data_IF_635431074813
#
_entry.id   IF_635431074813
#
_cell.length_a   1.000
_cell.length_b   1.000
_cell.length_c   1.000
_cell.angle_alpha   90.00
_cell.angle_beta   90.00
_cell.angle_gamma   90.00
#
_symmetry.space_group_name_H-M   'P 1'
#
loop_
_entity.id
_entity.type
_entity.pdbx_description
1 polymer ?
#
# COMPACT_ATOMS: atom_id res chain seq x y z
N UNK A 1 28.88 20.36 22.70
CA UNK A 1 28.70 20.96 21.66
C UNK A 1 28.58 19.30 21.12
N UNK A 2 27.18 19.15 20.52
CA UNK A 2 26.97 18.32 19.32
C UNK A 2 27.81 18.19 18.46
N UNK A 3 28.36 16.68 18.61
CA UNK A 3 29.71 16.55 17.34
C UNK A 3 29.37 16.32 16.32
N UNK A 4 29.72 17.29 15.50
CA UNK A 4 29.15 17.70 13.84
C UNK A 4 29.98 16.77 13.23
N UNK A 5 30.46 15.22 13.51
CA UNK A 5 31.12 14.37 12.88
C UNK A 5 30.41 13.39 11.99
N UNK A 6 29.15 13.30 12.83
CA UNK A 6 27.70 12.19 11.98
C UNK A 6 26.71 13.03 10.68
N UNK A 7 26.42 12.18 9.71
CA UNK A 7 25.84 13.01 8.73
C UNK A 7 24.47 12.95 9.45
N UNK A 8 23.49 13.89 9.18
CA UNK A 8 22.09 13.70 9.60
C UNK A 8 21.17 13.45 8.19
N UNK A 9 21.56 12.91 6.83
CA UNK A 9 20.55 12.39 6.38
C UNK A 9 21.66 11.22 5.68
N UNK A 10 21.49 10.03 5.17
CA UNK A 10 21.41 9.08 4.53
C UNK A 10 21.15 8.69 3.67
N UNK A 11 21.83 9.64 2.36
CA UNK A 11 21.49 8.79 1.01
C UNK A 11 21.15 6.72 0.59
N UNK A 12 20.08 6.40 0.41
CA UNK A 12 20.47 4.23 0.22
C UNK A 12 19.97 4.77 -1.32
N UNK A 13 21.34 3.90 -1.99
CA UNK A 13 20.75 3.94 -3.39
C UNK A 13 20.79 2.28 -3.67
N UNK A 14 19.95 1.43 -3.81
CA UNK A 14 20.06 0.35 -4.60
C UNK A 14 20.31 0.43 -6.15
N UNK A 15 21.50 -0.11 -6.36
CA UNK A 15 21.86 -0.67 -7.59
C UNK A 15 22.39 -1.60 -8.26
N UNK A 16 21.84 -2.45 -9.49
CA UNK A 16 22.37 -3.53 -10.48
C UNK A 16 22.27 -3.20 -11.56
N UNK A 17 23.69 -3.18 -12.15
CA UNK A 17 24.55 -2.98 -13.43
C UNK A 17 24.73 -1.71 -13.50
N UNK A 18 24.70 -1.28 -15.07
CA UNK A 18 24.57 -0.01 -15.18
C UNK A 18 25.33 1.16 -14.97
N UNK A 19 26.51 1.24 -14.38
CA UNK A 19 27.28 2.41 -13.91
C UNK A 19 27.38 3.24 -14.37
N UNK A 20 27.28 3.48 -15.86
CA UNK A 20 27.04 4.83 -16.20
C UNK A 20 25.94 5.41 -16.31
N UNK A 21 24.77 4.90 -15.54
CA UNK A 21 23.51 5.47 -15.08
C UNK A 21 23.74 5.89 -13.97
N UNK A 22 24.33 5.50 -12.99
CA UNK A 22 24.57 5.63 -11.98
C UNK A 22 25.69 6.63 -11.28
N UNK A 23 26.87 6.65 -12.45
CA UNK A 23 27.60 8.50 -12.43
C UNK A 23 27.02 9.29 -12.73
N UNK A 24 25.37 9.31 -13.54
CA UNK A 24 25.09 10.29 -13.50
C UNK A 24 23.77 11.28 -12.18
N UNK A 25 23.60 9.88 -11.65
CA UNK A 25 22.74 10.26 -10.56
C UNK A 25 23.97 10.31 -9.39
N UNK A 26 25.27 10.05 -9.08
CA UNK A 26 25.73 10.48 -8.05
C UNK A 26 26.32 11.57 -8.25
N UNK A 27 26.74 11.99 -9.83
CA UNK A 27 27.12 13.49 -10.37
C UNK A 27 25.97 14.63 -9.70
N UNK A 28 24.55 14.22 -9.76
CA UNK A 28 23.68 15.03 -9.26
C UNK A 28 23.62 15.38 -7.70
N UNK A 29 24.24 14.20 -6.99
CA UNK A 29 24.44 14.52 -5.51
C UNK A 29 25.53 15.03 -4.90
N UNK A 30 26.05 15.84 -5.91
CA UNK A 30 27.16 16.50 -5.94
C UNK A 30 27.02 18.19 -6.25
N UNK A 31 25.48 18.41 -6.19
CA UNK A 31 25.55 19.35 -6.53
C UNK A 31 24.00 19.89 -5.69
N UNK A 32 23.85 19.40 -4.68
CA UNK A 32 22.75 19.74 -4.12
C UNK A 32 23.24 20.79 -3.02
N UNK A 33 22.13 21.58 -2.76
CA UNK A 33 22.07 22.70 -1.60
C UNK A 33 22.16 22.21 -0.49
N UNK A 34 22.11 21.56 -0.27
CA UNK A 34 22.82 20.99 1.17
C UNK A 34 24.23 20.56 1.34
N UNK A 35 24.93 21.15 2.44
CA UNK A 35 26.06 20.70 2.66
C UNK A 35 26.77 19.61 2.71
N UNK A 36 27.67 19.20 1.99
CA UNK A 36 28.50 17.52 1.87
C UNK A 36 28.80 16.72 3.23
N UNK A 37 28.87 17.59 4.23
CA UNK A 37 29.13 17.32 5.80
C UNK A 37 27.58 17.39 6.11
N UNK A 38 26.37 17.42 5.71
CA UNK A 38 25.46 16.87 6.36
C UNK A 38 24.49 15.85 5.86
N UNK A 39 25.22 15.28 4.75
CA UNK A 39 24.79 13.45 4.20
C UNK A 39 25.90 13.13 4.02
N UNK A 40 25.34 12.13 3.64
CA UNK A 40 26.27 10.86 3.33
C UNK A 40 25.34 9.99 1.86
N UNK A 41 26.18 9.14 1.27
CA UNK A 41 25.61 8.29 0.19
C UNK A 41 26.23 6.87 0.38
N UNK A 42 25.13 6.23 0.20
CA UNK A 42 25.36 4.58 0.50
C UNK A 42 25.09 3.74 -0.88
N UNK A 43 25.85 2.94 -1.79
CA UNK A 43 25.38 2.31 -2.60
C UNK A 43 25.55 0.90 -2.67
N UNK A 44 23.98 0.16 -2.68
CA UNK A 44 24.10 -1.31 -2.44
C UNK A 44 24.54 -1.51 -3.88
N UNK A 45 25.29 -2.34 -4.54
CA UNK A 45 25.24 -3.21 -5.44
C UNK A 45 24.97 -4.78 -5.44
N UNK A 46 24.11 -5.02 -6.20
CA UNK A 46 23.64 -6.17 -5.45
C UNK A 46 23.97 -7.33 -6.50
N UNK A 47 25.31 -7.54 -6.59
CA UNK A 47 25.94 -8.41 -7.44
C UNK A 47 25.98 -7.89 -8.93
N UNK A 48 26.47 -6.69 -9.50
CA UNK A 48 26.43 -6.42 -10.51
C UNK A 48 27.44 -7.52 -11.62
N UNK A 49 27.48 -7.49 -12.70
CA UNK A 49 28.48 -8.48 -13.19
C UNK A 49 30.17 -7.63 -13.56
N UNK A 50 29.76 -6.55 -13.45
CA UNK A 50 30.69 -5.44 -13.34
C UNK A 50 30.78 -4.63 -12.04
N UNK A 51 31.65 -4.73 -11.72
CA UNK A 51 31.48 -3.88 -9.81
C UNK A 51 31.23 -2.39 -9.89
N UNK A 52 30.34 -2.11 -9.28
CA UNK A 52 29.75 -0.38 -9.15
C UNK A 52 31.25 0.21 -8.29
N UNK A 53 32.03 -0.49 -7.40
CA UNK A 53 32.89 0.54 -6.63
C UNK A 53 33.85 1.20 -7.27
N UNK A 54 34.67 1.31 -8.52
CA UNK A 54 35.30 2.37 -9.13
C UNK A 54 34.10 3.15 -9.63
N UNK A 55 33.19 3.45 -9.59
CA UNK A 55 32.26 4.32 -10.46
C UNK A 55 31.70 4.93 -9.09
N UNK A 56 31.27 4.55 -8.05
CA UNK A 56 31.36 5.08 -6.70
C UNK A 56 32.52 5.72 -6.28
N UNK A 57 34.05 4.74 -6.16
CA UNK A 57 35.45 6.09 -5.84
C UNK A 57 35.85 7.21 -6.48
N UNK A 58 35.16 7.72 -7.88
CA UNK A 58 35.68 8.76 -8.37
C UNK A 58 34.49 10.08 -7.93
N UNK A 59 33.75 9.57 -6.75
CA UNK A 59 33.01 11.07 -6.03
C UNK A 59 33.70 10.91 -4.22
N UNK A 60 34.73 10.33 -4.22
CA UNK A 60 35.16 9.86 -2.99
C UNK A 60 35.62 11.66 -2.25
N UNK A 61 36.08 12.21 -3.63
CA UNK A 61 36.71 13.50 -3.02
C UNK A 61 35.50 14.90 -2.50
N UNK A 62 34.25 14.13 -3.14
CA UNK A 62 33.04 15.27 -3.23
C UNK A 62 31.74 15.15 -1.96
N UNK A 63 31.83 13.49 -2.06
CA UNK A 63 30.93 13.24 -1.35
C UNK A 63 31.68 12.24 -0.35
N UNK A 64 30.75 12.02 1.05
CA UNK A 64 30.77 11.25 2.20
C UNK A 64 30.28 10.03 1.44
N UNK A 65 31.09 9.07 0.48
CA UNK A 65 30.27 7.92 -0.45
C UNK A 65 30.95 6.67 0.05
N UNK A 66 29.47 5.58 -0.23
CA UNK A 66 30.38 3.75 0.23
C UNK A 66 29.45 3.71 -0.47
N UNK A 67 30.16 1.99 -0.64
CA UNK A 67 29.68 0.87 -1.93
C UNK A 67 29.16 -0.14 -0.92
N UNK A 68 28.63 -0.65 -0.81
CA UNK A 68 28.46 -2.22 -0.09
C UNK A 68 27.94 -3.25 -1.56
N UNK A 69 28.92 -3.99 -1.51
CA UNK A 69 28.26 -5.25 -2.41
C UNK A 69 28.03 -6.44 -1.77
N UNK A 70 26.79 -7.57 -2.30
CA UNK A 70 26.26 -8.66 -2.09
C UNK A 70 27.18 -9.44 -3.69
N UNK A 71 27.23 -10.49 -3.03
CA UNK A 71 27.92 -11.49 -3.79
C UNK A 71 26.94 -12.07 -5.29
N UNK A 72 25.95 -12.26 -5.12
CA UNK A 72 24.72 -12.22 -5.97
C UNK A 72 23.79 -10.79 -5.77
N UNK A 73 23.10 -11.28 -6.92
CA UNK A 73 21.61 -10.60 -7.03
C UNK A 73 20.92 -10.92 -5.88
N UNK A 74 20.71 -10.30 -4.74
CA UNK A 74 19.69 -10.70 -3.84
C UNK A 74 18.24 -10.21 -4.11
N UNK A 75 17.83 -9.34 -5.04
CA UNK A 75 16.69 -8.29 -5.17
C UNK A 75 16.89 -7.56 -4.44
N UNK A 76 15.88 -5.97 -4.45
CA UNK A 76 16.16 -4.66 -4.05
C UNK A 76 15.86 -4.71 -2.75
N UNK A 77 14.93 -5.27 -2.29
CA UNK A 77 14.63 -5.59 -0.35
C UNK A 77 15.82 -5.87 -0.22
N UNK A 78 16.43 -6.71 -0.48
CA UNK A 78 17.91 -7.22 0.92
C UNK A 78 18.86 -5.86 0.02
N UNK A 79 19.19 -5.69 -0.95
CA UNK A 79 19.88 -4.67 -1.30
C UNK A 79 19.71 -3.24 -0.75
N UNK A 80 18.62 -2.37 -0.63
CA UNK A 80 18.50 -1.43 -0.17
C UNK A 80 18.60 -1.83 1.83
N UNK A 81 18.29 -3.01 2.20
CA UNK A 81 18.43 -3.58 3.15
C UNK A 81 20.49 -3.25 3.89
N UNK A 82 20.80 -4.16 2.84
CA UNK A 82 22.27 -4.06 2.98
C UNK A 82 22.94 -2.78 3.22
N UNK A 83 22.61 -1.79 2.18
CA UNK A 83 22.96 -0.46 1.99
C UNK A 83 22.64 0.15 2.94
N UNK A 84 21.33 0.67 3.60
CA UNK A 84 20.73 0.93 5.04
C UNK A 84 21.46 0.57 6.15
N UNK A 85 21.50 -0.50 6.27
CA UNK A 85 22.70 -1.19 7.12
C UNK A 85 23.96 -0.33 7.46
N UNK A 86 24.58 0.11 6.76
CA UNK A 86 25.34 1.04 6.87
C UNK A 86 25.40 2.69 7.17
N UNK A 87 24.42 2.59 6.68
CA UNK A 87 23.95 4.38 7.04
C UNK A 87 24.13 4.55 8.49
N UNK A 88 24.67 5.62 8.85
CA UNK A 88 24.81 6.42 9.82
C UNK A 88 23.81 7.41 10.61
N UNK A 89 23.27 7.71 9.64
CA UNK A 89 22.52 9.10 9.55
C UNK A 89 20.97 8.72 10.22
N UNK A 90 20.50 9.75 10.80
CA UNK A 90 19.62 9.43 11.68
C UNK A 90 18.09 9.48 10.64
N UNK A 91 18.03 9.55 9.43
CA UNK A 91 17.26 9.99 8.47
C UNK A 91 17.47 9.09 7.08
N UNK A 92 16.85 8.63 6.81
CA UNK A 92 17.03 7.42 5.40
C UNK A 92 16.23 8.10 4.49
N UNK A 93 17.00 8.77 3.28
CA UNK A 93 16.77 8.91 1.90
C UNK A 93 16.85 7.58 0.95
N UNK A 94 15.67 7.04 0.14
CA UNK A 94 15.87 6.51 -0.35
C UNK A 94 15.41 6.58 -1.82
N UNK A 95 16.85 6.70 -2.83
CA UNK A 95 16.84 7.43 -4.04
C UNK A 95 17.01 5.89 -5.23
N UNK A 96 16.68 5.75 -6.48
CA UNK A 96 17.00 5.24 -7.38
C UNK A 96 18.38 4.99 -8.26
N UNK A 97 18.84 3.68 -8.14
CA UNK A 97 20.46 4.59 -9.25
C UNK A 97 20.32 5.39 -10.40
N UNK A 98 18.74 5.38 -11.08
CA UNK A 98 19.08 6.09 -12.26
C UNK A 98 17.98 7.65 -12.13
N UNK A 99 18.14 7.99 -10.86
CA UNK A 99 17.42 9.22 -10.97
C UNK A 99 18.31 10.48 -10.41
N UNK A 100 17.99 11.62 -10.82
CA UNK A 100 18.71 12.68 -11.05
C UNK A 100 18.27 13.62 -9.74
N UNK A 101 18.99 13.96 -8.60
CA UNK A 101 18.16 14.67 -7.62
C UNK A 101 18.18 16.16 -7.96
N UNK A 102 16.91 16.91 -8.00
CA UNK A 102 16.77 18.19 -7.89
C UNK A 102 17.86 18.81 -6.70
N UNK A 103 18.46 20.04 -6.91
CA UNK A 103 19.38 20.53 -6.09
C UNK A 103 18.88 20.76 -4.97
N UNK A 104 17.77 20.95 -4.92
CA UNK A 104 17.22 21.54 -3.53
C UNK A 104 16.80 19.97 -2.89
N UNK A 105 17.04 19.00 -3.48
CA UNK A 105 16.19 17.73 -2.52
C UNK A 105 16.07 17.26 -1.38
N UNK A 106 17.91 17.19 -0.72
CA UNK A 106 18.10 16.90 0.19
C UNK A 106 17.92 17.69 1.16
N UNK A 107 17.85 18.77 0.99
CA UNK A 107 17.68 20.14 1.97
C UNK A 107 15.89 19.93 2.81
N UNK A 108 15.32 19.86 1.63
CA UNK A 108 14.14 19.35 2.28
C UNK A 108 13.91 18.59 2.70
N UNK A 109 14.25 17.29 2.42
CA UNK A 109 14.41 16.01 3.45
C UNK A 109 14.68 16.20 4.09
N UNK A 110 15.78 17.16 4.66
CA UNK A 110 16.59 17.35 6.30
C UNK A 110 15.75 18.19 7.00
N UNK A 111 15.41 19.40 6.31
CA UNK A 111 14.37 20.39 6.65
C UNK A 111 13.26 19.40 7.31
N UNK A 112 12.69 19.06 6.85
CA UNK A 112 11.17 18.03 7.43
C UNK A 112 11.19 17.36 8.36
N UNK A 113 12.70 16.44 8.73
CA UNK A 113 12.95 15.41 9.58
C UNK A 113 13.62 16.34 10.55
N UNK A 114 14.14 17.35 10.64
CA UNK A 114 14.38 18.83 11.33
C UNK A 114 13.48 18.68 12.49
N UNK A 115 12.36 19.11 11.21
CA UNK A 115 11.43 19.79 12.05
C UNK A 115 10.16 19.17 12.97
N UNK A 116 10.77 17.61 12.67
CA UNK A 116 9.83 16.62 13.48
C UNK A 116 10.40 16.73 15.04
N UNK A 117 11.75 16.95 15.39
CA UNK A 117 12.37 17.12 16.62
C UNK A 117 12.37 15.78 17.31
N UNK A 118 13.03 15.05 15.95
CA UNK A 118 13.29 13.75 16.65
C UNK A 118 11.69 12.13 16.57
N UNK A 119 11.02 13.13 16.41
CA UNK A 119 8.90 12.59 16.16
C UNK A 119 9.46 11.71 14.37
N UNK A 120 8.61 10.60 14.94
CA UNK A 120 9.18 9.98 13.61
C UNK A 120 7.97 10.96 12.43
N UNK A 121 8.81 10.20 11.36
CA UNK A 121 7.37 10.80 10.18
C UNK A 121 8.19 10.30 8.62
N UNK A 122 7.87 10.54 7.57
CA UNK A 122 7.72 9.80 6.39
C UNK A 122 7.32 11.19 5.37
N UNK A 123 8.70 11.30 4.46
CA UNK A 123 8.41 12.94 3.15
C UNK A 123 8.55 12.22 2.16
N UNK A 124 7.62 12.09 1.61
CA UNK A 124 7.45 11.43 0.35
C UNK A 124 7.78 12.99 -0.27
N UNK A 125 8.43 12.77 -1.83
CA UNK A 125 8.94 14.01 -2.60
C UNK A 125 8.06 13.39 -4.08
N UNK A 126 8.16 14.02 -5.23
CA UNK A 126 8.07 13.78 -6.05
C UNK A 126 8.87 13.95 -7.65
N UNK A 127 8.24 12.90 -8.23
CA UNK A 127 9.12 12.54 -9.25
C UNK A 127 8.69 12.67 -11.09
N UNK A 128 9.43 13.26 -11.66
CA UNK A 128 8.83 12.99 -12.94
C UNK A 128 9.50 12.15 -14.33
N UNK A 129 9.19 11.21 -14.98
CA UNK A 129 9.94 10.97 -15.46
C UNK A 129 10.39 11.42 -16.77
N UNK A 130 11.66 11.35 -17.39
CA UNK A 130 11.89 11.87 -18.17
C UNK A 130 12.02 11.65 -19.63
N UNK A 131 11.98 12.05 -20.26
CA UNK A 131 12.25 11.11 -21.91
C UNK A 131 13.13 11.74 -22.37
N UNK A 132 14.15 11.26 -23.49
CA UNK A 132 15.22 11.47 -24.35
C UNK A 132 15.78 12.27 -24.64
N UNK A 133 14.93 13.73 -24.69
CA UNK A 133 15.49 15.35 -25.11
C UNK A 133 15.80 15.73 -23.25
N UNK A 134 15.47 15.00 -22.30
CA UNK A 134 15.38 15.86 -20.57
C UNK A 134 17.00 15.29 -20.12
N UNK A 135 16.97 14.06 -20.89
CA UNK A 135 17.78 12.78 -20.29
C UNK A 135 19.20 13.17 -21.00
N UNK A 136 19.21 13.79 -22.51
CA UNK A 136 20.24 14.69 -22.46
C UNK A 136 20.53 15.88 -22.14
N UNK A 137 19.63 16.66 -22.02
CA UNK A 137 19.85 17.72 -21.51
C UNK A 137 20.99 18.03 -20.39
N UNK A 138 20.43 16.71 -19.27
CA UNK A 138 21.05 17.02 -17.97
C UNK A 138 22.56 16.00 -18.41
N UNK A 139 22.84 15.04 -19.25
CA UNK A 139 24.01 14.76 -19.81
C UNK A 139 25.33 15.76 -20.49
N UNK A 140 24.69 16.88 -20.70
CA UNK A 140 25.47 18.10 -21.16
C UNK A 140 25.35 19.16 -19.78
N UNK A 141 24.96 18.93 -18.64
CA UNK A 141 24.88 19.76 -17.65
C UNK A 141 23.44 20.60 -17.66
N UNK A 142 22.71 20.85 -18.93
CA UNK A 142 21.78 22.14 -18.92
C UNK A 142 20.38 21.64 -17.90
N UNK A 143 20.01 22.72 -17.14
CA UNK A 143 18.45 22.46 -16.73
C UNK A 143 17.35 21.98 -17.49
N UNK A 144 17.10 21.44 -16.58
CA UNK A 144 15.50 20.94 -17.00
C UNK A 144 14.36 21.80 -17.02
N UNK A 145 13.96 22.39 -18.45
CA UNK A 145 13.15 23.22 -18.21
C UNK A 145 11.43 22.47 -18.13
N UNK A 146 11.26 23.41 -17.35
CA UNK A 146 9.56 23.27 -16.77
C UNK A 146 8.47 22.39 -18.46
N UNK A 147 8.94 23.02 -19.52
CA UNK A 147 8.29 22.39 -20.99
C UNK A 147 8.72 21.14 -20.95
N UNK A 148 9.43 20.56 -20.58
CA UNK A 148 10.51 19.52 -20.72
C UNK A 148 9.80 18.56 -19.75
N UNK A 149 8.56 18.79 -18.55
CA UNK A 149 7.97 18.70 -17.31
C UNK A 149 6.60 18.16 -18.15
N UNK A 150 6.42 16.65 -18.82
CA UNK A 150 4.71 16.75 -19.46
C UNK A 150 4.12 15.84 -18.30
N UNK A 151 2.73 16.24 -18.03
CA UNK A 151 1.91 15.86 -17.07
C UNK A 151 1.51 14.21 -17.16
N UNK A 152 1.59 13.66 -18.05
CA UNK A 152 1.55 12.68 -18.24
C UNK A 152 2.09 11.44 -17.97
N UNK A 153 4.00 12.23 -17.84
CA UNK A 153 5.30 11.44 -17.25
C UNK A 153 4.88 12.23 -15.76
N UNK A 154 4.25 12.33 -15.42
CA UNK A 154 4.57 13.31 -14.14
C UNK A 154 4.84 11.50 -13.33
N UNK A 155 4.59 11.31 -11.69
CA UNK A 155 4.02 10.63 -11.08
C UNK A 155 3.29 9.90 -10.77
N UNK A 156 3.45 9.22 -11.25
CA UNK A 156 1.77 7.93 -11.20
C UNK A 156 1.33 7.68 -10.11
N UNK A 157 1.53 7.83 -9.11
CA UNK A 157 1.03 8.17 -7.65
C UNK A 157 0.46 9.57 -7.33
N UNK A 158 0.64 10.83 -7.84
CA UNK A 158 0.06 11.91 -7.80
C UNK A 158 -1.66 11.97 -8.69
N UNK A 159 -1.85 10.72 -9.45
CA UNK A 159 -3.27 10.74 -9.91
C UNK A 159 -4.36 10.79 -9.37
N UNK A 160 -4.14 9.98 -7.80
CA UNK A 160 -5.41 9.95 -7.15
C UNK A 160 -5.46 11.57 -6.68
N UNK A 161 -4.73 12.25 -6.55
CA UNK A 161 -4.86 13.60 -6.06
C UNK A 161 -4.51 14.77 -6.45
N UNK A 162 -4.16 14.97 -7.53
CA UNK A 162 -3.69 15.76 -8.72
C UNK A 162 -5.11 16.12 -9.08
N UNK A 163 -6.56 15.41 -8.78
CA UNK A 163 -7.69 16.01 -8.35
C UNK A 163 -7.81 17.03 -7.69
N UNK A 164 -8.03 18.20 -7.47
CA UNK A 164 -8.19 18.89 -6.19
C UNK A 164 -9.54 18.29 -4.64
N UNK A 165 -10.53 17.83 -5.57
CA UNK A 165 -11.40 17.26 -4.51
C UNK A 165 -10.90 15.94 -3.81
N UNK A 166 -9.99 15.36 -4.46
CA UNK A 166 -9.45 13.96 -3.67
C UNK A 166 -8.16 13.93 -2.99
N UNK A 167 -7.25 15.13 -2.98
CA UNK A 167 -6.70 15.67 -2.42
C UNK A 167 -6.99 15.37 -0.77
N UNK A 168 -8.55 15.15 -0.17
CA UNK A 168 -8.80 14.87 1.00
C UNK A 168 -8.76 13.36 1.43
N UNK A 169 -8.58 12.69 -0.13
CA UNK A 169 -8.25 10.92 0.39
C UNK A 169 -6.86 10.73 0.54
N UNK A 170 -5.83 11.61 0.64
CA UNK A 170 -4.54 11.43 1.12
C UNK A 170 -4.20 10.90 2.58
N UNK A 171 -5.01 11.26 3.55
CA UNK A 171 -4.66 11.05 4.84
C UNK A 171 -5.39 9.74 4.95
N UNK A 172 -6.32 9.02 4.46
CA UNK A 172 -6.76 7.83 4.29
C UNK A 172 -5.84 6.44 4.92
N UNK A 173 -5.00 7.03 3.76
CA UNK A 173 -3.79 5.91 3.13
C UNK A 173 -2.76 6.53 2.79
N UNK A 174 -2.05 6.99 3.22
CA UNK A 174 -0.72 7.66 2.62
C UNK A 174 0.20 6.91 2.25
N UNK A 175 0.77 5.57 3.14
CA UNK A 175 1.45 4.59 2.85
C UNK A 175 1.34 4.13 1.64
N UNK A 176 0.08 4.40 0.92
CA UNK A 176 -0.12 3.62 -0.69
C UNK A 176 0.64 4.81 -1.80
N UNK A 177 1.38 5.68 -1.08
CA UNK A 177 1.99 6.78 -2.45
C UNK A 177 3.54 6.41 -1.73
N UNK A 178 3.90 5.66 -0.54
CA UNK A 178 5.29 5.55 -0.39
C UNK A 178 6.08 4.28 -1.30
N UNK A 179 6.66 5.31 -2.22
CA UNK A 179 7.29 4.55 -3.33
C UNK A 179 8.98 5.36 -2.83
N UNK A 180 9.95 4.18 -2.77
CA UNK A 180 11.27 5.14 -2.37
C UNK A 180 11.68 5.18 -3.24
N UNK A 181 11.85 5.66 -4.81
CA UNK A 181 12.76 6.40 -5.92
C UNK A 181 12.41 7.62 -5.14
N UNK A 182 11.60 8.56 -3.98
CA UNK A 182 11.96 9.26 -3.74
C UNK A 182 11.21 9.94 -2.26
N UNK A 183 11.59 8.90 -1.46
CA UNK A 183 10.93 9.10 -0.13
C UNK A 183 11.78 8.88 1.17
N UNK A 184 11.95 9.60 2.47
CA UNK A 184 12.57 9.54 3.37
C UNK A 184 11.90 9.08 4.87
N UNK A 185 12.21 8.52 5.77
CA UNK A 185 12.05 7.97 6.99
C UNK A 185 12.70 8.50 7.74
N UNK A 186 12.52 8.11 9.38
CA UNK A 186 13.27 8.06 10.24
C UNK A 186 14.28 6.31 10.17
N UNK A 187 15.04 6.63 10.65
CA UNK A 187 16.26 5.24 10.99
C UNK A 187 15.42 4.20 12.05
N UNK A 188 14.81 5.04 13.13
CA UNK A 188 13.94 4.34 14.57
C UNK A 188 12.80 3.61 13.54
N UNK A 189 12.30 3.77 12.88
CA UNK A 189 11.11 3.34 12.38
C UNK A 189 11.44 2.54 11.19
N UNK A 190 12.38 2.91 10.58
CA UNK A 190 13.33 1.55 9.31
C UNK A 190 13.59 0.04 10.04
N UNK A 191 14.55 0.66 11.34
CA UNK A 191 14.45 -0.46 12.36
C UNK A 191 13.42 -1.15 13.09
N UNK A 192 12.55 -0.20 12.94
CA UNK A 192 11.42 -1.27 14.15
C UNK A 192 10.38 -2.42 13.54
N UNK A 193 10.29 -1.94 12.19
CA UNK A 193 9.92 -2.25 11.10
C UNK A 193 11.15 -3.65 10.61
N UNK A 194 12.24 -4.06 10.93
CA UNK A 194 13.20 -4.69 10.20
C UNK A 194 13.16 -4.51 8.24
N UNK A 195 13.15 -3.17 8.31
CA UNK A 195 13.54 -2.60 6.96
C UNK A 195 12.61 -3.21 5.76
N UNK A 196 13.00 -3.39 4.68
CA UNK A 196 12.43 -4.24 3.50
C UNK A 196 12.23 -5.77 3.82
N UNK A 197 10.89 -6.20 3.52
CA UNK A 197 10.95 -7.80 3.52
C UNK A 197 11.57 -8.27 2.06
N UNK A 198 12.98 -9.01 2.58
CA UNK A 198 13.51 -9.90 1.93
C UNK A 198 12.99 -10.96 1.24
N UNK A 199 11.80 -11.62 1.57
CA UNK A 199 10.98 -12.34 0.25
C UNK A 199 10.14 -11.71 -0.49
N UNK A 200 10.35 -10.63 -0.51
CA UNK A 200 9.72 -9.71 -1.85
C UNK A 200 10.63 -9.81 -2.91
N UNK A 201 11.59 -10.81 -3.24
CA UNK A 201 12.40 -11.05 -4.29
C UNK A 201 12.13 -10.28 -5.65
N UNK A 202 10.83 -10.82 -6.07
CA UNK A 202 10.22 -10.28 -7.02
C UNK A 202 10.08 -8.42 -7.58
N UNK A 203 9.39 -7.86 -9.01
CA UNK A 203 9.96 -6.41 -8.83
C UNK A 203 7.96 -5.62 -8.19
N UNK A 204 8.28 -5.21 -7.48
CA UNK A 204 7.13 -4.05 -7.06
C UNK A 204 6.52 -4.51 -5.58
N UNK A 205 6.17 -3.76 -4.97
CA UNK A 205 5.12 -3.62 -3.67
C UNK A 205 6.02 -3.85 -2.36
N UNK A 206 7.39 -3.95 -2.76
CA UNK A 206 8.43 -4.01 -1.61
C UNK A 206 8.21 -2.78 -1.00
N UNK A 207 8.00 -1.38 -1.58
CA UNK A 207 8.16 -0.22 -0.96
C UNK A 207 7.12 -0.11 -0.15
N UNK A 208 5.48 -0.36 -0.86
CA UNK A 208 4.37 -0.48 -0.15
C UNK A 208 4.36 -0.80 0.86
N UNK A 209 4.71 -2.40 1.13
CA UNK A 209 4.48 -3.13 2.22
C UNK A 209 5.09 -2.63 3.51
N UNK A 210 6.73 -1.98 3.21
CA UNK A 210 7.56 -1.22 4.00
C UNK A 210 7.10 0.10 4.68
N UNK A 211 6.47 0.86 3.71
CA UNK A 211 5.61 1.80 4.02
C UNK A 211 3.86 1.64 5.27
N UNK A 212 3.50 0.74 4.79
CA UNK A 212 2.44 0.02 5.29
C UNK A 212 2.64 -0.27 6.70
N UNK A 213 3.85 -1.11 7.24
CA UNK A 213 4.34 -1.28 7.77
C UNK A 213 4.89 -0.13 9.25
N UNK A 214 5.27 0.40 8.89
CA UNK A 214 5.96 2.00 9.24
C UNK A 214 5.03 2.62 9.79
N UNK A 215 3.69 2.52 8.78
CA UNK A 215 2.22 3.31 9.09
C UNK A 215 1.38 2.40 10.42
N UNK A 216 1.20 1.48 10.19
CA UNK A 216 0.80 0.84 11.75
C UNK A 216 1.25 0.43 13.08
N UNK A 217 3.04 0.98 12.58
CA UNK A 217 3.98 0.87 13.48
C UNK A 217 3.83 1.81 14.40
N UNK A 218 3.06 3.43 14.18
CA UNK A 218 2.73 4.40 14.39
C UNK A 218 1.10 4.86 14.88
N UNK A 219 0.37 3.27 14.53
CA UNK A 219 -0.93 3.46 14.88
C UNK A 219 -1.99 3.73 13.91
N UNK A 220 -1.26 3.80 12.73
CA UNK A 220 -2.17 4.16 11.01
C UNK A 220 -2.47 6.05 11.28
N UNK A 221 -1.18 6.60 11.87
CA UNK A 221 -1.78 7.67 12.30
C UNK A 221 -1.46 8.66 10.74
N UNK A 222 -2.62 9.63 10.41
CA UNK A 222 -2.23 10.05 8.98
C UNK A 222 -1.08 11.19 8.71
N UNK A 223 -1.20 11.93 9.46
CA UNK A 223 0.24 13.15 10.18
C UNK A 223 1.23 12.56 9.84
N UNK A 224 1.81 11.45 9.76
CA UNK A 224 2.96 10.32 9.74
C UNK A 224 3.67 10.60 8.66
N UNK A 225 2.88 10.94 7.71
CA UNK A 225 3.41 11.26 5.98
C UNK A 225 2.87 12.60 5.62
N UNK A 226 4.45 12.83 4.97
CA UNK A 226 3.63 14.37 3.68
C UNK A 226 4.24 14.51 2.73
N UNK A 227 3.90 14.86 1.54
CA UNK A 227 4.17 15.06 0.86
C UNK A 227 4.51 16.31 0.60
N UNK A 228 5.49 16.07 -0.07
CA UNK A 228 6.06 17.68 -0.75
C UNK A 228 6.46 18.05 -2.13
N UNK A 229 5.63 18.09 -3.18
CA UNK A 229 5.43 18.63 -4.33
C UNK A 229 7.10 19.25 -5.05
N UNK A 230 7.78 19.82 -3.84
CA UNK A 230 8.80 20.71 -4.72
C UNK A 230 10.26 19.56 -3.98
N UNK A 231 10.17 18.57 -3.20
CA UNK A 231 11.06 17.68 -3.11
C UNK A 231 11.20 17.32 -4.72
N UNK A 232 12.08 17.46 -5.36
CA UNK A 232 12.25 16.94 -7.05
C UNK A 232 13.26 16.19 -7.30
N UNK A 233 12.75 14.92 -7.91
CA UNK A 233 13.36 14.11 -8.64
C UNK A 233 13.40 13.89 -10.09
N UNK A 234 14.31 13.38 -10.53
CA UNK A 234 13.97 13.26 -11.73
C UNK A 234 14.75 11.52 -12.52
N UNK A 235 13.66 10.81 -12.80
CA UNK A 235 14.17 9.56 -13.51
C UNK A 235 14.39 9.57 -15.24
N UNK A 236 15.63 8.81 -14.83
CA UNK A 236 15.45 8.47 -15.89
C UNK A 236 15.49 7.61 -17.43
N UNK A 237 15.15 7.72 -18.64
CA UNK A 237 14.66 6.99 -19.50
C UNK A 237 15.51 5.40 -19.50
N UNK A 238 14.99 4.44 -19.35
CA UNK A 238 15.17 3.38 -19.67
C UNK A 238 14.36 2.08 -19.62
N UNK A 239 14.83 1.15 -20.65
CA UNK A 239 14.29 -0.02 -21.11
C UNK A 239 13.54 -0.66 -19.92
N UNK A 240 12.20 -1.01 -19.93
CA UNK A 240 11.35 -1.45 -19.19
C UNK A 240 10.88 -2.67 -19.52
N UNK A 241 11.14 -3.83 -18.73
CA UNK A 241 10.80 -5.71 -19.03
C UNK A 241 9.48 -5.33 -18.52
N UNK A 242 8.84 -5.68 -20.04
CA UNK A 242 7.19 -5.57 -19.64
C UNK A 242 7.07 -7.00 -19.02
N UNK A 243 7.78 -8.11 -18.48
CA UNK A 243 7.59 -9.56 -17.42
C UNK A 243 7.14 -8.54 -16.30
N UNK A 244 7.52 -7.37 -16.21
CA UNK A 244 7.27 -7.12 -14.71
C UNK A 244 6.45 -7.02 -13.90
N UNK A 245 5.84 -6.96 -15.22
CA UNK A 245 3.39 -6.72 -14.33
C UNK A 245 3.44 -8.22 -14.03
N UNK A 246 4.14 -9.19 -14.77
CA UNK A 246 3.83 -10.65 -13.82
C UNK A 246 4.46 -10.53 -13.06
N UNK A 247 5.27 -10.58 -12.94
CA UNK A 247 6.50 -10.65 -11.57
C UNK A 247 5.70 -9.86 -9.95
N UNK A 248 4.74 -8.79 -10.47
CA UNK A 248 4.81 -8.03 -9.28
C UNK A 248 3.27 -8.32 -8.86
N UNK A 249 2.55 -9.51 -9.50
CA UNK A 249 1.15 -9.78 -8.98
C UNK A 249 1.92 -11.02 -7.84
N UNK A 250 2.90 -11.24 -8.10
CA UNK A 250 3.23 -12.71 -6.96
C UNK A 250 3.81 -12.01 -5.12
N UNK A 251 4.27 -10.48 -5.35
CA UNK A 251 4.65 -9.82 -4.15
C UNK A 251 3.24 -9.08 -3.53
N UNK A 252 2.74 -9.09 -4.91
CA UNK A 252 1.01 -8.29 -4.13
C UNK A 252 0.17 -9.77 -3.62
N UNK A 253 0.17 -10.96 -4.30
CA UNK A 253 -0.22 -11.75 -3.48
C UNK A 253 -0.10 -12.04 -1.45
N UNK A 254 1.62 -12.08 -1.97
CA UNK A 254 2.64 -12.18 -0.29
C UNK A 254 2.16 -10.70 0.15
N UNK A 255 1.80 -9.73 -0.12
CA UNK A 255 1.28 -8.56 0.82
C UNK A 255 -0.07 -8.93 1.48
N UNK A 256 -0.81 -9.08 0.22
CA UNK A 256 -2.38 -9.52 0.52
C UNK A 256 -2.21 -10.85 1.77
N UNK A 257 -1.53 -11.80 1.63
CA UNK A 257 -1.46 -12.32 2.56
C UNK A 257 -0.79 -12.35 3.84
N UNK A 258 -0.11 -11.70 3.94
CA UNK A 258 0.75 -10.93 5.27
C UNK A 258 0.17 -10.28 5.71
N UNK A 259 -0.68 -9.04 5.27
CA UNK A 259 -1.93 -8.30 5.66
C UNK A 259 -3.29 -8.16 5.19
N UNK A 260 -3.47 -9.35 6.17
CA UNK A 260 -5.78 -9.85 5.66
C UNK A 260 -6.14 -7.82 5.99
N UNK A 261 -5.98 -7.15 5.25
CA UNK A 261 -7.27 -6.02 6.14
C UNK A 261 -7.43 -5.23 4.87
N UNK A 262 -8.56 -4.87 4.77
CA UNK A 262 -9.05 -4.28 3.72
C UNK A 262 -8.76 -2.81 3.13
N UNK A 263 -7.86 -2.37 3.65
CA UNK A 263 -6.96 -1.16 2.85
C UNK A 263 -6.05 -1.83 1.80
N UNK A 264 -5.71 -3.01 2.10
CA UNK A 264 -4.42 -3.84 1.83
C UNK A 264 -5.28 -4.77 0.29
N UNK A 265 -6.34 -5.29 0.80
CA UNK A 265 -8.04 -5.79 -0.53
C UNK A 265 -7.94 -5.13 -1.04
N UNK A 266 -7.92 -4.01 -0.71
CA UNK A 266 -8.19 -2.95 -2.18
C UNK A 266 -7.51 -2.40 -3.19
N UNK A 267 -6.30 -2.20 -2.75
CA UNK A 267 -5.02 -2.19 -3.48
C UNK A 267 -5.04 -3.47 -4.67
N UNK A 268 -5.44 -4.90 -4.07
CA UNK A 268 -5.26 -6.05 -4.28
C UNK A 268 -6.46 -6.19 -5.54
N UNK A 269 -7.74 -5.80 -5.50
CA UNK A 269 -9.23 -6.36 -5.75
C UNK A 269 -9.54 -5.79 -7.22
N UNK A 270 -8.12 -4.50 -7.58
CA UNK A 270 -9.09 -3.40 -8.10
C UNK A 270 -7.26 -2.74 -9.14
N UNK A 271 -7.38 -3.11 -10.34
CA UNK A 271 -6.56 -2.50 -11.61
C UNK A 271 -6.88 -1.17 -11.92
N UNK A 272 -7.16 -0.85 -10.76
CA UNK A 272 -7.15 0.88 -11.59
C UNK A 272 -6.25 1.75 -10.57
N UNK A 273 -4.85 1.83 -11.23
CA UNK A 273 -4.57 3.42 -11.10
C UNK A 273 -5.33 4.25 -11.13
N UNK A 274 -4.89 5.48 -10.14
CA UNK A 274 -6.21 6.63 -10.36
C UNK A 274 -7.52 6.89 -8.89
N UNK A 275 -7.49 5.53 -8.15
CA UNK A 275 -9.02 5.41 -7.34
C UNK A 275 -8.83 4.96 -5.95
N UNK A 276 -7.20 4.43 -5.55
CA UNK A 276 -7.15 3.49 -4.49
C UNK A 276 -7.86 4.18 -3.22
N UNK A 277 -7.00 5.73 -2.86
CA UNK A 277 -7.31 6.54 -1.92
C UNK A 277 -8.64 6.47 -1.53
N UNK A 278 -9.33 6.83 -2.44
CA UNK A 278 -10.61 7.27 -2.77
C UNK A 278 -11.30 6.13 -1.78
N UNK A 279 -11.36 4.77 -2.25
CA UNK A 279 -12.10 3.99 -2.11
C UNK A 279 -11.84 3.26 -0.44
N UNK A 280 -10.06 3.29 -0.34
CA UNK A 280 -9.92 2.75 1.28
C UNK A 280 -10.74 3.66 2.05
N UNK A 281 -11.07 4.99 1.68
CA UNK A 281 -11.41 6.24 2.88
C UNK A 281 -13.20 5.79 2.75
N UNK A 282 -13.52 5.70 1.72
CA UNK A 282 -15.24 5.37 1.87
C UNK A 282 -15.46 3.42 2.31
N UNK A 283 -14.86 2.72 2.20
CA UNK A 283 -14.95 1.59 2.86
C UNK A 283 -14.38 1.87 4.69
N UNK A 284 -13.39 2.24 4.69
CA UNK A 284 -13.20 2.60 6.25
C UNK A 284 -13.91 3.52 6.98
N UNK A 285 -14.84 4.90 6.42
CA UNK A 285 -15.91 5.41 6.25
C UNK A 285 -17.50 4.55 6.83
N UNK A 286 -16.93 3.57 6.00
CA UNK A 286 -18.50 2.57 5.85
C UNK A 286 -18.41 1.41 7.06
N UNK A 287 -17.20 1.01 7.45
CA UNK A 287 -17.02 0.34 8.34
C UNK A 287 -17.67 0.91 9.68
N UNK A 288 -16.99 1.93 9.80
CA UNK A 288 -17.12 2.88 10.91
C UNK A 288 -18.80 3.36 11.53
N UNK A 289 -18.78 3.71 10.16
CA UNK A 289 -21.10 4.08 10.01
C UNK A 289 -21.64 3.07 10.38
N UNK A 290 -21.62 1.46 9.68
CA UNK A 290 -21.84 0.81 10.02
C UNK A 290 -22.15 0.13 11.89
N UNK A 291 -21.06 0.47 12.23
CA UNK A 291 -20.52 -0.19 13.58
C UNK A 291 -21.36 1.10 14.35
N UNK A 292 -20.99 2.18 14.04
CA UNK A 292 -21.79 3.33 14.90
C UNK A 292 -23.59 3.18 14.84
N UNK A 293 -23.89 2.65 14.42
CA UNK A 293 -25.56 2.15 13.58
C UNK A 293 -26.37 0.86 14.09
N UNK A 294 -24.78 -0.06 14.70
CA UNK A 294 -25.62 -1.45 14.86
C UNK A 294 -25.44 -2.32 14.17
N UNK A 295 -25.27 -1.96 12.51
CA UNK A 295 -25.20 -2.79 11.57
C UNK A 295 -24.51 -3.92 11.48
N UNK A 296 -24.46 -4.95 11.15
CA UNK A 296 -23.80 -6.21 11.01
C UNK A 296 -23.18 -7.45 12.64
N UNK A 297 -24.02 -6.48 13.32
CA UNK A 297 -23.99 -7.09 14.76
C UNK A 297 -25.01 -7.39 15.03
N UNK A 298 -25.46 -8.62 14.76
CA UNK A 298 -26.56 -9.14 15.66
C UNK A 298 -26.53 -10.22 16.71
N UNK A 299 -27.60 -10.32 17.53
CA UNK A 299 -27.38 -10.70 18.92
C UNK A 299 -27.40 -12.40 19.04
N UNK A 300 -27.81 -12.22 17.61
CA UNK A 300 -27.94 -13.58 17.48
C UNK A 300 -28.22 -13.98 15.65
N UNK A 301 -27.70 -14.97 14.79
CA UNK A 301 -28.29 -15.39 13.65
C UNK A 301 -29.26 -16.04 13.59
N UNK A 302 -30.14 -16.06 12.23
CA UNK A 302 -31.53 -17.48 12.82
C UNK A 302 -31.21 -18.48 12.82
N UNK A 303 -32.33 -19.26 13.32
CA UNK A 303 -31.84 -20.44 14.30
C UNK A 303 -31.19 -22.02 13.29
N UNK A 304 -31.76 -21.83 12.25
CA UNK A 304 -31.60 -22.31 10.96
C UNK A 304 -30.55 -22.23 10.46
N UNK A 305 -29.74 -20.73 10.36
CA UNK A 305 -28.40 -20.59 9.96
C UNK A 305 -27.25 -21.30 11.30
N UNK A 306 -27.71 -20.94 12.25
CA UNK A 306 -26.97 -21.18 13.87
C UNK A 306 -26.45 -22.57 13.62
N UNK A 307 -27.52 -23.28 13.21
CA UNK A 307 -27.36 -25.06 13.29
C UNK A 307 -26.68 -25.62 12.48
N UNK A 308 -26.51 -24.74 11.22
CA UNK A 308 -25.54 -25.44 10.18
C UNK A 308 -24.01 -24.50 10.31
N UNK A 309 -24.13 -23.30 10.74
CA UNK A 309 -22.87 -23.47 11.28
C UNK A 309 -22.22 -23.97 12.36
N UNK A 310 -22.74 -24.65 13.39
CA UNK A 310 -22.08 -24.97 14.21
C UNK A 310 -21.61 -26.63 13.69
N UNK A 311 -22.23 -26.99 12.85
CA UNK A 311 -21.44 -28.59 11.96
C UNK A 311 -20.61 -28.36 10.45
N UNK A 312 -20.54 -27.10 9.59
CA UNK A 312 -20.15 -27.11 8.63
C UNK A 312 -18.75 -26.43 9.10
N UNK A 313 -18.23 -25.86 7.84
CA UNK A 313 -17.10 -24.85 7.88
C UNK A 313 -17.36 -23.66 6.90
N UNK A 314 -17.52 -22.72 7.37
CA UNK A 314 -17.68 -21.09 7.12
C UNK A 314 -17.47 -19.92 7.22
N UNK A 315 -17.54 -18.48 6.29
CA UNK A 315 -16.71 -17.74 6.51
C UNK A 315 -18.15 -17.04 7.02
N UNK A 316 -18.20 -16.22 8.35
CA UNK A 316 -18.87 -15.01 8.57
C UNK A 316 -18.18 -13.86 8.93
N UNK A 317 -19.09 -12.81 8.17
CA UNK A 317 -18.73 -11.32 7.78
C UNK A 317 -19.87 -10.45 8.41
N UNK A 318 -19.31 -10.31 9.24
CA UNK A 318 -19.99 -8.49 10.25
C UNK A 318 -18.93 -8.01 11.03
N UNK A 319 -19.84 -6.91 11.45
CA UNK A 319 -19.18 -6.65 12.96
C UNK A 319 -19.55 -6.89 14.20
N UNK A 320 -18.85 -7.41 15.24
CA UNK A 320 -18.97 -8.41 16.06
C UNK A 320 -19.37 -9.55 16.47
N UNK A 321 -19.34 -10.24 14.78
CA UNK A 321 -19.70 -11.87 14.89
C UNK A 321 -18.74 -12.94 15.18
N UNK A 322 -17.69 -12.35 15.82
CA UNK A 322 -16.84 -13.20 16.33
C UNK A 322 -16.75 -13.64 17.91
N UNK A 323 -18.24 -12.80 18.53
CA UNK A 323 -18.87 -13.00 19.80
C UNK A 323 -19.72 -13.86 19.35
N UNK A 324 -19.74 -14.18 18.39
CA UNK A 324 -21.19 -15.54 18.43
C UNK A 324 -20.78 -17.16 18.58
N UNK A 325 -21.53 -17.79 19.39
CA UNK A 325 -21.28 -19.61 18.92
C UNK A 325 -21.21 -19.62 17.34
N UNK A 326 -19.84 -19.96 17.38
CA UNK A 326 -19.78 -20.65 15.42
C UNK A 326 -18.94 -21.68 15.74
N UNK A 327 -18.99 -23.02 14.59
CA UNK A 327 -18.71 -24.16 14.76
C UNK A 327 -16.97 -23.93 14.46
N UNK A 328 -16.48 -25.04 15.13
CA UNK A 328 -14.39 -24.69 15.13
C UNK A 328 -13.74 -24.72 13.52
N UNK A 329 -14.54 -24.52 13.04
CA UNK A 329 -14.10 -24.67 10.85
C UNK A 329 -14.48 -23.39 10.62
N UNK A 330 -14.95 -22.66 11.92
CA UNK A 330 -15.46 -21.12 11.34
C UNK A 330 -14.35 -20.11 10.74
N UNK A 331 -14.54 -19.49 10.11
CA UNK A 331 -13.62 -17.75 9.90
C UNK A 331 -14.69 -16.75 10.00
N UNK A 332 -13.98 -15.77 10.86
CA UNK A 332 -14.36 -14.58 10.74
C UNK A 332 -14.20 -13.37 9.76
N UNK A 333 -14.99 -12.73 9.59
CA UNK A 333 -14.41 -11.53 8.81
C UNK A 333 -14.84 -10.45 9.44
N UNK A 334 -14.55 -9.65 10.70
CA UNK A 334 -15.35 -8.51 11.99
C UNK A 334 -13.91 -7.60 12.48
N UNK A 335 -14.71 -6.51 12.11
CA UNK A 335 -13.69 -5.33 12.70
C UNK A 335 -13.89 -5.17 13.77
N UNK A 336 -14.38 -5.68 14.76
CA UNK A 336 -14.27 -4.99 15.99
C UNK A 336 -13.67 -6.12 17.03
N UNK A 337 -12.94 -7.46 16.23
CA UNK A 337 -12.03 -8.20 17.03
C UNK A 337 -10.90 -7.83 16.52
N UNK A 338 -9.70 -8.46 16.99
CA UNK A 338 -8.95 -8.50 16.56
C UNK A 338 -8.53 -9.30 15.60
N UNK A 339 -7.83 -9.00 14.59
CA UNK A 339 -7.33 -9.92 13.74
C UNK A 339 -6.70 -11.07 13.75
N UNK A 340 -6.59 -12.23 13.52
CA UNK A 340 -5.55 -13.59 13.94
C UNK A 340 -6.07 -14.84 12.74
N UNK A 341 -5.64 -16.01 13.54
CA UNK A 341 -5.98 -17.21 12.59
C UNK A 341 -6.83 -17.38 12.01
N UNK A 342 -8.34 -17.05 12.52
CA UNK A 342 -9.55 -17.36 12.17
C UNK A 342 -10.09 -15.93 11.67
N UNK A 343 -10.05 -14.91 12.44
CA UNK A 343 -10.55 -13.72 11.72
C UNK A 343 -9.35 -12.96 10.63
N UNK A 344 -10.10 -12.17 10.03
CA UNK A 344 -9.19 -11.47 9.02
C UNK A 344 -10.26 -10.07 8.94
N UNK A 345 -9.30 -9.06 8.67
CA UNK A 345 -10.26 -7.65 8.76
C UNK A 345 -10.40 -7.10 6.92
N UNK A 346 -11.24 -8.24 6.53
CA UNK A 346 -11.02 -8.27 4.84
C UNK A 346 -12.65 -7.91 4.51
N UNK A 347 -12.98 -6.74 3.30
CA UNK A 347 -14.21 -6.99 2.86
C UNK A 347 -15.03 -8.23 2.16
N UNK A 348 -13.73 -9.14 1.47
CA UNK A 348 -14.22 -10.50 1.26
C UNK A 348 -14.77 -11.00 -0.04
N UNK A 349 -14.56 -9.16 -0.87
CA UNK A 349 -14.12 -9.12 -2.44
C UNK A 349 -12.68 -9.79 -2.74
N UNK A 350 -12.26 -10.16 -2.14
CA UNK A 350 -10.82 -11.00 -2.34
C UNK A 350 -10.70 -12.50 -1.11
N UNK A 351 -10.51 -13.39 -1.92
CA UNK A 351 -10.64 -14.84 -0.57
C UNK A 351 -9.46 -15.87 -0.78
N UNK A 352 -8.41 -15.60 -1.59
CA UNK A 352 -7.30 -15.63 -1.68
C UNK A 352 -6.75 -16.73 -0.85
N UNK A 353 -7.41 -17.07 0.31
CA UNK A 353 -6.89 -17.13 1.97
C UNK A 353 -7.23 -19.08 1.78
N UNK A 354 -8.70 -19.02 1.13
CA UNK A 354 -9.46 -19.94 0.94
C UNK A 354 -9.34 -20.86 -0.40
N UNK A 355 -8.80 -22.07 -0.18
CA UNK A 355 -8.92 -22.85 -1.50
C UNK A 355 -10.28 -22.84 -2.03
N UNK A 356 -10.12 -23.89 -3.56
CA UNK A 356 -11.90 -23.48 -4.16
C UNK A 356 -12.79 -24.73 -3.33
N UNK A 357 -13.89 -24.45 -3.33
CA UNK A 357 -14.25 -25.40 -2.09
C UNK A 357 -14.28 -25.82 -0.51
N UNK A 358 -13.67 -24.68 -0.41
CA UNK A 358 -12.93 -24.64 1.30
C UNK A 358 -13.96 -24.39 2.51
N UNK A 359 -14.62 -24.11 1.89
CA UNK A 359 -16.30 -23.59 2.95
C UNK A 359 -17.09 -23.99 2.25
N UNK A 360 -18.50 -24.51 3.27
CA UNK A 360 -19.95 -25.33 2.76
C UNK A 360 -20.51 -24.01 2.55
N UNK A 361 -20.23 -22.61 3.62
CA UNK A 361 -21.08 -21.54 3.55
C UNK A 361 -20.13 -20.28 3.56
N UNK A 362 -21.08 -19.23 3.11
CA UNK A 362 -19.97 -17.83 4.01
C UNK A 362 -21.78 -16.99 3.91
N UNK A 363 -20.83 -16.56 5.23
CA UNK A 363 -22.27 -15.63 5.27
C UNK A 363 -22.20 -14.18 5.80
N UNK A 364 -22.73 -13.24 5.35
CA UNK A 364 -22.49 -11.55 5.14
C UNK A 364 -23.64 -11.22 5.86
N UNK A 365 -23.47 -10.18 6.94
CA UNK A 365 -24.85 -9.47 7.67
C UNK A 365 -24.11 -8.48 7.79
N UNK A 366 -25.20 -7.34 7.03
CA UNK A 366 -24.50 -6.46 7.13
C UNK A 366 -23.82 -5.18 5.85
N UNK A 367 -22.61 -5.92 5.87
CA UNK A 367 -21.51 -5.19 5.48
C UNK A 367 -22.04 -5.27 3.83
N UNK A 368 -22.05 -6.53 3.41
CA UNK A 368 -22.58 -6.56 1.89
C UNK A 368 -23.30 -5.28 1.06
N UNK A 369 -23.81 -4.82 2.26
CA UNK A 369 -25.09 -3.66 1.52
C UNK A 369 -23.84 -2.19 1.81
N UNK A 370 -22.68 -1.91 2.04
CA UNK A 370 -21.97 -1.31 1.88
C UNK A 370 -21.14 -1.26 0.54
N UNK A 371 -20.57 -2.70 0.47
CA UNK A 371 -20.28 -2.73 -1.34
C UNK A 371 -20.66 -2.08 -2.76
N UNK A 372 -19.51 -1.39 -3.22
CA UNK A 372 -20.14 -0.82 -4.60
C UNK A 372 -20.41 -1.99 -5.50
N UNK A 373 -21.54 -1.17 -6.33
CA UNK A 373 -21.72 -2.22 -7.57
C UNK A 373 -21.31 -2.95 -8.31
N UNK A 374 -19.80 -2.78 -8.68
CA UNK A 374 -19.13 -3.46 -8.94
C UNK A 374 -18.00 -4.34 -7.92
N UNK A 375 -18.28 -3.98 -6.67
CA UNK A 375 -17.50 -4.89 -5.43
C UNK A 375 -18.38 -6.78 -5.25
N UNK A 376 -20.23 -6.13 -5.24
CA UNK A 376 -20.65 -6.63 -4.71
C UNK A 376 -20.80 -8.25 -5.81
N UNK A 377 -20.98 -8.17 -7.12
CA UNK A 377 -20.48 -8.99 -7.92
C UNK A 377 -19.52 -9.16 -8.38
N UNK A 378 -18.22 -8.77 -7.42
CA UNK A 378 -17.04 -9.70 -7.19
C UNK A 378 -17.00 -10.54 -5.82
N UNK A 379 -17.38 -9.93 -4.99
CA UNK A 379 -17.56 -11.18 -3.98
C UNK A 379 -18.70 -12.06 -3.72
N UNK A 380 -19.66 -11.77 -5.03
CA UNK A 380 -20.65 -13.11 -4.74
C UNK A 380 -19.93 -13.89 -5.72
N UNK A 381 -19.47 -13.49 -6.83
CA UNK A 381 -18.61 -14.63 -8.08
C UNK A 381 -17.34 -15.48 -7.23
N UNK A 382 -16.74 -15.00 -6.64
CA UNK A 382 -15.71 -14.65 -5.57
C UNK A 382 -15.92 -16.18 -4.94
N UNK A 383 -16.74 -15.88 -4.31
CA UNK A 383 -17.21 -16.58 -2.95
C UNK A 383 -17.88 -17.65 -3.35
N UNK A 384 -18.54 -17.61 -4.56
CA UNK A 384 -19.37 -18.98 -4.91
C UNK A 384 -18.02 -19.91 -5.24
N UNK A 385 -17.01 -19.76 -5.39
CA UNK A 385 -16.09 -20.56 -6.04
C UNK A 385 -14.76 -20.93 -4.43
N UNK A 386 -15.51 -20.49 -3.17
CA UNK A 386 -15.36 -20.83 -2.36
C UNK A 386 -15.84 -21.84 -1.57
N UNK A 387 -17.24 -21.59 -1.51
CA UNK A 387 -18.77 -21.92 -0.78
C UNK A 387 -19.84 -22.66 -1.77
N UNK A 388 -20.56 -23.45 -1.29
CA UNK A 388 -21.84 -23.70 -2.55
C UNK A 388 -23.11 -23.19 -2.15
N UNK A 389 -22.90 -21.92 -1.08
CA UNK A 389 -23.86 -20.64 -1.58
C UNK A 389 -23.19 -19.74 -0.05
N UNK A 390 -23.75 -18.59 -0.43
CA UNK A 390 -23.49 -17.08 0.39
C UNK A 390 -25.16 -16.88 0.63
N UNK A 391 -24.80 -16.83 2.32
CA UNK A 391 -26.21 -15.85 2.61
C UNK A 391 -25.93 -14.65 3.08
N UNK A 392 -26.86 -13.80 1.95
CA UNK A 392 -26.72 -12.20 2.70
C UNK A 392 -27.95 -11.90 3.66
N UNK A 393 -27.25 -11.94 4.80
CA UNK A 393 -28.42 -11.39 5.90
C UNK A 393 -28.40 -9.79 5.98
N UNK A 394 -29.19 -9.75 5.97
CA UNK A 394 -29.87 -7.99 6.12
C UNK A 394 -30.76 -7.63 7.42
N UNK A 395 -30.34 -6.66 8.32
CA UNK A 395 -30.93 -7.12 9.50
C UNK A 395 -31.97 -5.99 9.23
N UNK A 396 -33.15 -6.16 10.04
CA UNK A 396 -34.14 -5.21 10.22
C UNK A 396 -33.88 -3.72 11.60
N UNK A 397 -32.49 -3.66 11.52
CA UNK A 397 -32.28 -2.41 12.47
C UNK A 397 -32.52 -1.77 11.70
N UNK A 398 -33.21 -0.65 12.19
CA UNK A 398 -33.61 0.34 11.56
C UNK A 398 -32.43 1.67 11.55
N UNK A 399 -32.07 2.16 10.15
CA UNK A 399 -31.10 3.52 9.72
C UNK A 399 -31.68 4.75 9.38
N UNK A 400 -31.10 5.85 9.70
CA UNK A 400 -31.30 6.50 8.41
C UNK A 400 -30.53 6.71 7.68
N UNK A 401 -30.87 6.13 6.26
CA UNK A 401 -30.11 6.30 4.72
C UNK A 401 -29.48 7.81 4.63
N UNK A 402 -30.19 8.67 4.79
CA UNK A 402 -30.36 10.38 4.31
C UNK A 402 -28.91 10.72 5.48
N UNK A 403 -28.84 10.10 6.53
CA UNK A 403 -27.70 10.33 7.82
C UNK A 403 -26.30 9.59 7.42
N UNK A 404 -26.30 8.43 6.44
CA UNK A 404 -25.50 7.48 6.17
C UNK A 404 -24.61 8.22 4.71
N UNK A 405 -24.81 9.04 4.50
CA UNK A 405 -24.42 9.62 3.29
C UNK A 405 -23.28 10.41 3.45
N UNK A 406 -21.80 10.26 2.84
CA UNK A 406 -21.56 9.66 1.56
C UNK A 406 -21.91 7.93 1.56
N UNK A 407 -21.71 7.18 2.93
CA UNK A 407 -21.57 5.59 2.77
C UNK A 407 -22.72 5.26 2.46
N UNK A 408 -22.55 3.98 1.25
CA UNK A 408 -23.33 3.12 0.74
C UNK A 408 -23.96 2.32 1.43
N UNK A 409 -25.16 2.51 1.34
CA UNK A 409 -25.96 1.77 2.43
C UNK A 409 -27.12 1.07 0.98
N UNK A 410 -27.78 -0.31 0.81
CA UNK A 410 -28.25 -0.62 0.11
C UNK A 410 -29.75 -1.52 1.07
N UNK A 411 -30.77 -0.55 0.44
CA UNK A 411 -31.78 -0.61 1.32
C UNK A 411 -32.93 -1.58 0.58
N UNK A 412 -32.81 -1.40 -0.63
CA UNK A 412 -34.17 -1.67 -1.60
C UNK A 412 -33.56 -3.44 -2.13
N UNK A 413 -34.04 -4.25 -0.82
CA UNK A 413 -33.59 -6.09 -0.99
C UNK A 413 -34.54 -6.28 -2.63
N UNK A 414 -35.59 -6.19 -3.03
CA UNK A 414 -35.90 -6.11 -4.09
C UNK A 414 -35.86 -5.56 -5.13
N UNK A 415 -34.85 -4.66 -5.66
CA UNK A 415 -34.47 -3.96 -6.46
C UNK A 415 -32.86 -4.93 -6.10
N UNK A 416 -32.74 -5.34 -5.39
CA UNK A 416 -31.02 -6.19 -6.03
C UNK A 416 -31.93 -7.34 -6.11
N UNK A 417 -32.21 -8.08 -5.59
CA UNK A 417 -33.13 -9.75 -5.93
C UNK A 417 -33.68 -9.63 -7.58
N UNK A 418 -34.33 -8.27 -7.97
CA UNK A 418 -34.26 -8.46 -9.28
C UNK A 418 -32.81 -8.13 -10.07
N UNK A 419 -32.17 -7.61 -9.90
CA UNK A 419 -30.92 -7.46 -10.50
C UNK A 419 -30.17 -8.49 -10.31
N UNK A 420 -29.85 -9.97 -9.46
CA UNK A 420 -28.92 -11.04 -8.88
C UNK A 420 -30.11 -11.81 -9.88
N UNK A 421 -31.18 -12.00 -9.80
CA UNK A 421 -31.95 -13.24 -10.58
C UNK A 421 -31.29 -13.67 -12.16
N UNK A 422 -30.88 -12.35 -12.63
CA UNK A 422 -30.20 -12.42 -14.28
C UNK A 422 -29.22 -13.95 -13.93
N UNK A 423 -28.26 -13.70 -12.66
CA UNK A 423 -26.62 -14.17 -12.60
C UNK A 423 -26.91 -15.40 -11.73
N UNK A 424 -28.01 -15.80 -10.82
CA UNK A 424 -27.89 -16.44 -9.70
C UNK A 424 -29.22 -17.00 -9.07
N UNK A 425 -29.18 -17.74 -8.62
CA UNK A 425 -30.27 -18.48 -8.08
C UNK A 425 -30.62 -17.91 -6.59
N UNK A 426 -30.99 -16.89 -6.53
CA UNK A 426 -31.72 -16.48 -5.61
C UNK A 426 -32.74 -17.02 -4.49
N UNK A 427 -33.20 -17.29 -3.28
CA UNK A 427 -34.14 -17.43 -2.31
C UNK A 427 -34.44 -16.19 -1.34
N UNK A 428 -35.52 -15.91 -1.23
CA UNK A 428 -35.27 -14.79 0.20
C UNK A 428 -36.37 -15.55 1.14
N UNK A 429 -35.96 -15.15 2.67
CA UNK A 429 -36.63 -16.13 3.60
C UNK A 429 -36.20 -14.68 4.50
N UNK A 430 -38.07 -14.20 4.95
CA UNK A 430 -38.40 -13.50 6.37
C UNK A 430 -38.19 -13.93 7.47
N UNK A 431 -37.41 -13.83 8.29
CA UNK A 431 -37.23 -14.02 9.76
C UNK A 431 -37.41 -12.93 10.84
N UNK A 432 -37.62 -13.44 11.85
CA UNK A 432 -37.40 -12.16 13.04
C UNK A 432 -35.90 -11.17 13.07
N UNK A 433 -36.33 -10.46 12.66
CA UNK A 433 -35.39 -9.17 12.78
C UNK A 433 -34.21 -9.21 11.47
N UNK A 434 -34.52 -10.31 10.53
CA UNK A 434 -33.82 -9.92 9.59
C UNK A 434 -34.46 -10.82 8.20
N UNK A 435 -34.22 -10.44 7.20
CA UNK A 435 -34.19 -10.97 5.98
C UNK A 435 -32.50 -11.83 5.33
N UNK A 436 -33.25 -12.51 4.96
CA UNK A 436 -31.59 -13.82 4.46
C UNK A 436 -32.39 -13.79 3.03
N UNK A 437 -31.08 -13.78 1.87
CA UNK A 437 -31.02 -13.38 0.31
C UNK A 437 -30.38 -15.01 0.58
N UNK A 438 -30.14 -15.90 0.05
CA UNK A 438 -29.41 -17.17 -0.52
C UNK A 438 -29.02 -16.98 -1.82
N UNK A 439 -27.92 -16.90 -1.90
CA UNK A 439 -27.21 -17.07 -3.15
C UNK A 439 -26.61 -18.06 -3.47
N UNK A 440 -27.04 -18.93 -4.87
CA UNK A 440 -26.24 -19.95 -5.78
C UNK A 440 -25.83 -19.82 -7.08
#
# INVERSE_FOLDING_TARGET
MPTMDRPRLSVVIPAHDNGSVLDTTLASLTRQSLPAEEFEVVVGDDGSAVPLAPVVERYADRLRISCVRSDTNRGRSANRNAAAARATADTLLFLDADTVAHPGLLARHRAYHAALDGRPGVLLGQRYDLDWAGADALRRGEPIDPLMLDAERGDPRLEDIAHPQRIKDFPSAPWVLGLTHNASVDRESFLRVAGFDEAMVKWGFEDLDFFYRVFHLHGARPDLFRLDVEALSYHLPHFRKTSNGMASMDNMKHMLRKHLRYDVEVLYAINTFGRHLGRIRLYGEAIEAYRRNGLGRPDALPDALRAELATGTALVIGNGVSALELGSGSHTFDHDAPPGPTNSHLLGTVLQQFRAGALDLIVNVDLWRFLLPEDLPAFLTRGLLKADRIELVATHVPVDQRAMLPVPFMADLDYLVDMLHRHFTVTVGVHDGATLLTVR
#
